data_IF_244143244092
#
_entry.id   IF_244143244092
#
_cell.length_a   1.000
_cell.length_b   1.000
_cell.length_c   1.000
_cell.angle_alpha   90.00
_cell.angle_beta   90.00
_cell.angle_gamma   90.00
#
_symmetry.space_group_name_H-M   'P 1'
#
loop_
_entity.id
_entity.type
_entity.pdbx_description
1 polymer ?
#
# COMPACT_ATOMS: atom_id res chain seq x y z
N UNK A 1 57.85 43.91 -7.42
CA UNK A 1 56.33 43.33 -8.09
C UNK A 1 55.77 42.26 -7.31
N UNK A 2 54.67 42.58 -6.03
CA UNK A 2 54.22 41.21 -5.52
C UNK A 2 52.82 40.75 -6.02
N UNK A 3 53.01 40.01 -6.63
CA UNK A 3 51.35 39.39 -7.20
C UNK A 3 50.50 38.73 -5.75
N UNK A 4 49.60 39.01 -5.45
CA UNK A 4 49.17 38.59 -4.40
C UNK A 4 47.77 38.19 -4.81
N UNK A 5 47.66 36.33 -5.28
CA UNK A 5 46.40 35.50 -5.32
C UNK A 5 45.45 35.68 -4.25
N UNK A 6 44.12 35.68 -4.45
CA UNK A 6 43.09 35.40 -3.60
C UNK A 6 42.70 34.52 -3.76
N UNK A 7 42.52 33.28 -2.81
CA UNK A 7 41.70 32.53 -2.84
C UNK A 7 40.78 32.40 -2.64
N UNK A 8 39.55 32.64 -3.56
CA UNK A 8 38.19 32.62 -2.81
C UNK A 8 37.32 31.00 -2.39
N UNK A 9 37.68 30.74 -1.15
CA UNK A 9 36.77 29.80 -0.81
C UNK A 9 35.62 29.73 -0.43
N UNK A 10 34.77 29.28 -2.06
CA UNK A 10 33.30 28.98 -1.86
C UNK A 10 33.11 27.68 -0.53
N UNK A 11 32.66 27.99 0.90
CA UNK A 11 32.31 27.42 2.01
C UNK A 11 30.70 27.22 1.19
N UNK A 12 29.98 26.45 0.56
CA UNK A 12 29.20 25.84 0.33
C UNK A 12 28.86 25.27 1.75
N UNK A 13 28.26 26.25 2.86
CA UNK A 13 27.68 25.29 4.22
C UNK A 13 25.94 25.21 3.84
N UNK A 14 26.02 23.95 4.16
CA UNK A 14 24.58 23.23 4.16
C UNK A 14 24.21 23.87 5.42
N UNK A 15 23.69 25.18 5.36
CA UNK A 15 23.37 25.63 6.24
C UNK A 15 21.53 24.67 7.08
N UNK A 16 22.07 23.93 7.90
CA UNK A 16 20.64 23.01 8.71
C UNK A 16 19.84 24.50 9.08
N UNK A 17 18.33 24.35 8.34
CA UNK A 17 17.47 25.49 8.48
C UNK A 17 16.75 25.00 9.90
N UNK A 18 17.26 25.65 11.31
CA UNK A 18 16.78 25.60 12.14
C UNK A 18 15.32 25.82 12.27
N UNK A 19 14.53 25.20 11.93
CA UNK A 19 12.63 25.56 12.14
C UNK A 19 12.56 26.32 13.40
N UNK A 20 12.35 27.29 12.93
CA UNK A 20 11.67 28.52 14.50
C UNK A 20 10.48 27.23 15.53
N UNK A 21 10.18 27.21 16.59
CA UNK A 21 9.62 26.52 17.06
C UNK A 21 7.99 27.03 16.64
N UNK A 22 7.82 28.42 15.84
CA UNK A 22 6.20 28.17 15.19
C UNK A 22 5.93 28.32 13.71
N UNK A 23 6.87 27.51 13.42
CA UNK A 23 6.55 26.68 11.73
C UNK A 23 6.10 25.11 12.25
N UNK A 24 4.83 25.33 11.66
CA UNK A 24 4.27 24.25 11.46
C UNK A 24 4.22 23.19 10.16
N UNK A 25 5.22 22.50 10.74
CA UNK A 25 5.63 21.16 10.12
C UNK A 25 4.77 21.08 9.18
N UNK A 26 4.76 21.13 7.98
CA UNK A 26 4.05 20.14 6.67
C UNK A 26 4.72 18.80 6.18
N UNK A 27 3.64 18.03 5.27
CA UNK A 27 4.64 16.54 4.96
C UNK A 27 3.18 16.45 3.64
N UNK A 28 4.36 16.24 2.71
CA UNK A 28 3.83 15.66 1.29
C UNK A 28 3.95 14.46 1.00
N UNK A 29 3.25 13.17 0.99
CA UNK A 29 3.69 11.92 0.56
C UNK A 29 3.00 11.33 -0.38
N UNK A 30 3.63 10.21 -1.15
CA UNK A 30 2.82 9.67 -2.29
C UNK A 30 2.04 8.51 -1.24
N UNK A 31 1.18 8.26 -1.80
CA UNK A 31 0.75 6.86 -1.86
C UNK A 31 0.33 6.33 -3.19
N UNK A 32 0.42 4.74 -3.22
CA UNK A 32 1.19 4.30 -4.57
C UNK A 32 -0.16 2.86 -3.95
N UNK A 33 -0.76 2.27 -5.56
CA UNK A 33 -1.37 1.16 -5.60
C UNK A 33 -0.93 1.01 -7.01
N UNK A 34 -1.04 -0.33 -7.24
CA UNK A 34 -1.45 -0.93 -8.48
C UNK A 34 -2.38 -1.08 -9.37
N UNK A 35 -3.62 -0.96 -8.31
CA UNK A 35 -4.74 -1.35 -9.27
C UNK A 35 -5.37 -0.32 -10.01
N UNK A 36 -6.21 0.12 -10.60
CA UNK A 36 -6.59 0.83 -11.42
C UNK A 36 -7.48 1.72 -10.82
N UNK A 37 -7.93 2.98 -11.47
CA UNK A 37 -8.81 3.78 -10.94
C UNK A 37 -10.38 3.31 -11.41
N UNK A 38 -11.22 4.00 -10.43
CA UNK A 38 -12.58 3.52 -10.33
C UNK A 38 -12.92 2.22 -9.86
N UNK A 39 -12.03 1.55 -8.73
CA UNK A 39 -12.06 0.17 -8.22
C UNK A 39 -12.24 0.71 -6.98
N UNK A 40 -12.70 -0.33 -6.13
CA UNK A 40 -12.93 -0.05 -4.33
C UNK A 40 -11.33 0.28 -3.83
N UNK A 41 -10.51 -0.29 -4.13
CA UNK A 41 -8.74 0.54 -4.05
C UNK A 41 -8.68 1.68 -3.74
N UNK A 42 -9.05 2.46 -5.29
CA UNK A 42 -9.33 3.84 -5.17
C UNK A 42 -9.98 4.55 -4.21
N UNK A 43 -11.31 4.02 -3.82
CA UNK A 43 -11.87 4.63 -3.11
C UNK A 43 -11.74 4.81 -1.88
N UNK A 44 -11.36 3.62 -1.48
CA UNK A 44 -10.30 3.40 0.33
C UNK A 44 -9.39 4.76 -0.28
N UNK A 45 -8.55 4.71 -1.00
CA UNK A 45 -7.45 5.73 -1.08
C UNK A 45 -7.61 7.13 -0.71
N UNK A 46 -8.68 7.54 -1.84
CA UNK A 46 -9.42 8.89 -1.60
C UNK A 46 -9.76 9.23 -0.10
N UNK A 47 -10.93 8.02 0.52
CA UNK A 47 -11.26 8.41 2.01
C UNK A 47 -9.92 8.07 2.90
N UNK A 48 -9.17 7.50 3.09
CA UNK A 48 -7.66 7.57 3.97
C UNK A 48 -6.97 8.91 3.53
N UNK A 49 -6.94 9.51 2.33
CA UNK A 49 -6.49 10.72 1.62
C UNK A 49 -7.56 12.27 2.90
N UNK A 50 -8.42 11.50 2.74
CA UNK A 50 -9.64 13.03 2.72
C UNK A 50 -9.29 12.88 4.34
N UNK A 51 -9.74 11.71 5.16
CA UNK A 51 -9.61 11.82 6.62
C UNK A 51 -7.70 12.37 7.76
N UNK A 52 -7.15 12.32 6.51
CA UNK A 52 -5.91 12.08 7.30
C UNK A 52 -5.45 13.95 6.88
N UNK A 53 -5.59 14.52 5.13
CA UNK A 53 -6.09 15.58 6.06
C UNK A 53 -6.59 16.36 6.78
N UNK A 54 -8.06 16.26 6.56
CA UNK A 54 -9.11 16.34 7.63
C UNK A 54 -7.95 16.31 9.40
N UNK A 55 -7.68 15.25 9.83
CA UNK A 55 -7.58 14.74 11.08
C UNK A 55 -6.24 15.78 11.70
N UNK A 56 -5.32 16.28 10.29
CA UNK A 56 -3.84 16.80 10.73
C UNK A 56 -4.04 18.74 10.09
N UNK A 57 -5.53 18.80 10.47
CA UNK A 57 -5.66 20.30 9.91
C UNK A 57 -4.83 20.65 8.66
N UNK A 58 -5.11 19.72 7.13
CA UNK A 58 -4.28 20.09 6.24
C UNK A 58 -2.88 20.30 6.31
N UNK A 59 -2.20 19.58 7.77
CA UNK A 59 -0.64 19.74 7.55
C UNK A 59 0.20 18.50 6.77
N UNK A 60 -0.74 17.82 6.42
CA UNK A 60 -0.35 16.42 5.76
C UNK A 60 -1.52 16.55 4.46
N UNK A 61 -0.37 15.65 3.44
CA UNK A 61 -0.84 16.04 2.16
C UNK A 61 -0.49 14.96 1.70
N UNK A 62 -1.38 13.71 1.23
CA UNK A 62 -0.99 12.50 0.18
C UNK A 62 -1.33 12.55 -1.20
N UNK A 63 -0.53 12.44 -2.07
CA UNK A 63 -0.79 12.21 -3.06
C UNK A 63 -1.56 10.62 -3.86
N UNK A 64 -2.29 10.29 -4.19
CA UNK A 64 -2.72 9.19 -4.80
C UNK A 64 -1.96 9.06 -6.11
N UNK A 65 -1.33 7.74 -6.49
CA UNK A 65 -0.58 7.12 -7.32
C UNK A 65 -1.30 6.22 -8.24
N UNK A 66 -2.36 5.98 -8.83
CA UNK A 66 -2.40 4.27 -8.96
C UNK A 66 -2.29 3.80 -10.69
N UNK A 67 -2.91 2.89 -10.66
CA UNK A 67 -2.79 1.72 -11.83
C UNK A 67 -1.06 1.79 -12.27
N UNK A 68 -0.37 1.53 -11.00
CA UNK A 68 1.08 1.29 -11.00
C UNK A 68 1.83 2.44 -11.99
N UNK A 69 1.82 3.38 -11.52
CA UNK A 69 2.21 4.76 -12.37
C UNK A 69 3.85 4.73 -11.97
N UNK A 70 3.68 4.27 -10.14
CA UNK A 70 5.29 4.24 -9.80
C UNK A 70 5.64 2.82 -9.59
N UNK A 71 4.74 2.27 -9.81
CA UNK A 71 5.53 0.56 -9.46
C UNK A 71 4.70 0.19 -9.79
N UNK A 72 4.56 -1.64 -9.96
CA UNK A 72 4.23 -2.76 -9.61
C UNK A 72 3.68 -3.39 -8.17
N UNK A 73 2.77 -4.10 -8.07
CA UNK A 73 3.04 -4.61 -6.75
C UNK A 73 4.18 -5.27 -5.70
N UNK A 74 4.93 -5.89 -6.79
CA UNK A 74 5.96 -6.00 -5.40
C UNK A 74 6.70 -4.82 -5.16
N UNK A 75 6.81 -4.45 -6.06
CA UNK A 75 8.11 -3.01 -6.43
C UNK A 75 7.33 -2.07 -5.38
N UNK A 76 6.55 -1.60 -5.37
CA UNK A 76 5.67 -0.80 -4.52
C UNK A 76 6.06 -1.39 -2.82
N UNK A 77 6.15 -2.67 -2.78
CA UNK A 77 6.16 -2.96 -1.30
C UNK A 77 7.98 -3.44 -0.96
N UNK A 78 8.34 -3.31 -1.85
CA UNK A 78 9.86 -3.16 -1.73
C UNK A 78 10.25 -1.77 -1.39
N UNK A 79 9.65 -0.30 -2.08
CA UNK A 79 9.74 1.00 -1.84
C UNK A 79 9.23 1.46 -0.53
N UNK A 80 8.02 0.31 -0.43
CA UNK A 80 7.42 0.95 0.94
C UNK A 80 8.20 0.42 2.41
N UNK A 81 8.85 -0.66 2.30
CA UNK A 81 9.74 -1.45 3.10
C UNK A 81 10.97 -0.49 3.14
N UNK A 82 11.59 0.02 2.15
CA UNK A 82 13.25 0.87 2.27
C UNK A 82 12.77 2.40 2.65
N UNK A 83 11.78 2.42 2.56
CA UNK A 83 11.05 4.07 2.95
C UNK A 83 10.64 4.87 2.07
N UNK A 84 10.80 4.68 1.13
CA UNK A 84 11.09 5.13 -0.54
C UNK A 84 9.49 5.95 -0.66
N UNK A 85 8.65 5.18 -0.21
CA UNK A 85 7.37 5.49 -0.54
C UNK A 85 6.49 5.04 0.75
N UNK A 86 5.83 5.83 1.18
CA UNK A 86 5.20 5.40 2.91
C UNK A 86 3.96 5.35 2.97
N UNK A 87 3.03 4.95 2.05
CA UNK A 87 1.84 4.36 1.69
C UNK A 87 2.00 3.65 0.86
N UNK A 88 0.92 2.19 1.00
CA UNK A 88 0.78 1.60 -0.23
C UNK A 88 -0.25 1.02 -0.03
N UNK A 89 -0.89 0.91 -0.79
CA UNK A 89 -2.28 0.32 -0.91
C UNK A 89 -2.75 -0.89 -2.03
N UNK A 90 -2.71 -2.17 -1.65
CA UNK A 90 -2.83 -3.72 -2.63
C UNK A 90 -3.54 -5.22 -1.68
N UNK A 91 -3.75 -5.48 -2.96
CA UNK A 91 -4.62 -6.70 -2.55
C UNK A 91 -3.28 -7.42 -1.88
N UNK A 92 -4.44 -8.96 -0.76
CA UNK A 92 -3.51 -9.32 0.17
C UNK A 92 -2.41 -10.49 -0.67
N UNK A 93 -3.04 -11.13 -2.10
CA UNK A 93 -2.35 -11.98 -2.79
C UNK A 93 -0.84 -11.46 -3.12
N UNK A 94 -0.85 -10.43 -3.93
CA UNK A 94 0.54 -10.40 -3.99
C UNK A 94 1.85 -10.16 -2.72
N UNK A 95 1.33 -9.81 -2.12
CA UNK A 95 1.76 -9.51 -0.70
C UNK A 95 2.21 -10.70 0.20
N UNK A 96 2.22 -11.88 -0.04
CA UNK A 96 1.66 -13.29 0.47
C UNK A 96 3.50 -13.54 -0.07
N UNK A 97 3.92 -13.21 -0.84
CA UNK A 97 5.70 -13.40 -1.42
C UNK A 97 6.62 -12.43 -0.18
N UNK A 98 5.92 -11.40 0.42
CA UNK A 98 7.04 -10.88 1.05
C UNK A 98 6.26 -11.37 2.60
N UNK A 99 5.27 -11.56 2.73
CA UNK A 99 4.34 -12.05 4.34
C UNK A 99 3.64 -13.50 3.98
N UNK A 100 3.68 -14.59 4.66
CA UNK A 100 3.49 -15.66 3.86
C UNK A 100 2.30 -16.27 4.34
N UNK A 101 1.85 -15.14 6.05
CA UNK A 101 1.16 -15.70 6.45
C UNK A 101 -0.24 -15.40 5.83
N UNK A 102 -0.33 -14.13 4.94
CA UNK A 102 -1.42 -13.65 4.39
C UNK A 102 -1.74 -14.29 3.42
N UNK A 103 -1.30 -15.77 3.28
CA UNK A 103 -2.07 -16.75 2.44
C UNK A 103 -3.12 -17.45 3.24
N UNK A 104 -3.61 -16.93 4.48
CA UNK A 104 -4.80 -17.48 5.18
C UNK A 104 -6.49 -16.83 4.25
N UNK A 105 -6.18 -15.91 3.72
CA UNK A 105 -6.83 -14.49 2.87
C UNK A 105 -7.19 -15.70 1.50
N UNK A 106 -5.97 -16.24 1.12
CA UNK A 106 -6.09 -17.36 -0.24
C UNK A 106 -6.90 -18.52 0.14
N UNK A 107 -7.30 -18.93 0.94
CA UNK A 107 -7.73 -20.06 1.55
C UNK A 107 -8.91 -20.23 0.74
N UNK A 108 -9.45 -21.39 -0.35
CA UNK A 108 -10.62 -21.46 -0.86
C UNK A 108 -11.65 -21.68 -0.17
N UNK A 109 -13.47 -21.23 -0.69
CA UNK A 109 -14.41 -21.57 -0.01
C UNK A 109 -14.26 -21.28 1.74
N UNK A 110 -13.21 -20.63 2.04
CA UNK A 110 -13.10 -20.51 3.70
C UNK A 110 -14.36 -19.50 4.34
N UNK A 111 -14.62 -18.62 3.51
CA UNK A 111 -15.73 -17.82 3.58
C UNK A 111 -17.18 -18.39 2.83
N UNK A 112 -18.58 -17.73 3.49
CA UNK A 112 -19.64 -17.81 2.42
C UNK A 112 -20.02 -16.23 1.91
N UNK A 113 -19.86 -15.52 3.21
CA UNK A 113 -20.69 -14.02 2.71
C UNK A 113 -19.44 -13.19 3.10
N UNK A 114 -19.93 -11.64 2.69
CA UNK A 114 -18.99 -10.49 3.16
C UNK A 114 -18.80 -10.05 4.60
N UNK A 115 -20.16 -10.62 5.17
CA UNK A 115 -20.18 -10.24 6.59
C UNK A 115 -19.33 -10.93 7.48
N UNK A 116 -19.24 -12.21 6.91
CA UNK A 116 -18.10 -13.31 7.67
C UNK A 116 -16.17 -12.61 7.81
N UNK A 117 -16.35 -12.66 6.51
CA UNK A 117 -15.13 -11.59 6.47
C UNK A 117 -14.63 -10.53 7.14
N UNK A 118 -15.72 -9.70 7.08
CA UNK A 118 -15.65 -8.95 8.17
C UNK A 118 -15.83 -8.77 9.12
N UNK A 119 -16.59 -9.69 9.79
CA UNK A 119 -16.88 -10.12 11.65
C UNK A 119 -14.86 -10.34 11.47
N UNK A 120 -14.57 -11.47 11.08
CA UNK A 120 -13.59 -12.27 11.27
C UNK A 120 -12.49 -10.90 10.93
N UNK A 121 -12.37 -10.14 10.09
CA UNK A 121 -11.10 -9.39 10.49
C UNK A 121 -10.87 -8.03 11.70
N UNK A 122 -12.33 -7.86 11.19
CA UNK A 122 -12.88 -7.23 12.78
C UNK A 122 -12.70 -7.59 14.33
N UNK A 123 -12.31 -8.85 14.23
CA UNK A 123 -12.42 -9.69 15.58
C UNK A 123 -10.83 -9.17 15.96
N UNK A 124 -10.60 -8.61 17.17
CA UNK A 124 -8.91 -7.60 17.87
C UNK A 124 -8.07 -8.57 18.08
N UNK A 125 -8.40 -10.32 18.25
CA UNK A 125 -7.21 -11.30 18.42
C UNK A 125 -7.02 -11.38 16.92
N UNK A 126 -7.84 -11.68 16.30
CA UNK A 126 -7.37 -12.16 14.43
C UNK A 126 -6.95 -10.97 14.26
N UNK A 127 -7.66 -9.39 14.33
CA UNK A 127 -6.71 -8.76 14.08
C UNK A 127 -5.20 -7.98 14.27
N UNK A 128 -4.73 -8.46 15.64
CA UNK A 128 -3.76 -8.16 16.42
C UNK A 128 -2.91 -9.08 15.96
N UNK A 129 -3.22 -10.47 15.61
CA UNK A 129 -1.96 -11.60 14.82
C UNK A 129 -1.72 -11.18 13.59
N UNK A 130 -2.61 -10.25 12.89
CA UNK A 130 -2.45 -9.38 11.38
C UNK A 130 -1.45 -8.30 11.81
N UNK A 131 -1.43 -7.63 12.61
CA UNK A 131 -0.73 -6.57 13.10
C UNK A 131 0.91 -6.78 13.43
N UNK A 132 1.08 -7.71 14.13
CA UNK A 132 2.00 -8.71 14.09
C UNK A 132 2.52 -9.19 12.74
N UNK A 133 1.99 -10.28 11.81
CA UNK A 133 2.56 -10.76 10.52
C UNK A 133 2.97 -9.45 9.67
N UNK A 134 2.64 -7.84 9.88
CA UNK A 134 3.17 -6.88 9.18
C UNK A 134 3.99 -6.47 9.77
N UNK A 135 4.10 -6.48 11.01
CA UNK A 135 5.58 -5.75 11.91
C UNK A 135 6.24 -6.31 11.67
N UNK A 136 6.13 -7.81 11.55
CA UNK A 136 7.44 -9.01 11.58
C UNK A 136 8.06 -8.77 9.76
N UNK A 137 6.68 -8.09 8.99
CA UNK A 137 7.16 -8.22 7.50
C UNK A 137 8.24 -6.66 6.83
N UNK A 138 8.10 -5.14 8.38
CA UNK A 138 8.42 -4.22 7.93
C UNK A 138 7.78 -3.28 7.68
N UNK A 139 6.50 -3.48 8.09
CA UNK A 139 5.17 -3.11 7.56
C UNK A 139 4.66 -2.39 8.60
N UNK A 140 3.43 -1.70 8.70
CA UNK A 140 2.72 -0.93 9.71
C UNK A 140 1.30 -1.26 8.78
N UNK A 141 0.46 -1.79 9.16
CA UNK A 141 -1.21 -1.61 9.08
C UNK A 141 -1.91 -0.86 9.60
N UNK A 142 -2.80 -0.04 8.53
CA UNK A 142 -3.79 0.57 8.98
C UNK A 142 -4.89 0.36 9.07
N UNK A 143 -5.20 -0.73 8.19
CA UNK A 143 -6.19 -1.50 8.35
C UNK A 143 -6.57 -2.37 6.88
N UNK A 144 -7.40 -2.80 6.71
CA UNK A 144 -8.47 -3.45 5.39
C UNK A 144 -9.60 -2.97 5.28
N UNK A 145 -10.14 -3.08 3.51
CA UNK A 145 -10.82 -2.91 2.87
C UNK A 145 -11.39 -4.26 2.24
N UNK A 146 -12.88 -4.50 2.15
CA UNK A 146 -13.09 -5.96 1.18
C UNK A 146 -13.22 -5.48 -0.37
N UNK A 147 -12.70 -6.06 -1.05
CA UNK A 147 -13.31 -5.84 -2.77
C UNK A 147 -14.75 -7.01 -3.33
N UNK A 148 -14.81 -8.11 -2.24
CA UNK A 148 -15.45 -8.94 -2.78
C UNK A 148 -14.94 -10.29 -2.70
N UNK A 149 -15.33 -11.26 -3.46
CA UNK A 149 -14.99 -12.54 -3.99
C UNK A 149 -14.95 -12.89 -4.83
N UNK A 150 -13.54 -13.30 -4.99
CA UNK A 150 -12.99 -13.89 -6.52
C UNK A 150 -14.07 -14.66 -7.34
N UNK A 151 -14.58 -14.09 -8.59
CA UNK A 151 -15.21 -15.21 -9.92
C UNK A 151 -14.14 -15.57 -11.03
N UNK A 152 -14.91 -16.78 -11.51
CA UNK A 152 -14.42 -17.12 -12.54
C UNK A 152 -15.16 -16.60 -13.63
N UNK A 153 -14.21 -15.87 -14.89
CA UNK A 153 -14.41 -15.75 -15.53
C UNK A 153 -14.41 -16.41 -17.09
N UNK A 154 -15.30 -17.21 -17.69
CA UNK A 154 -14.57 -18.15 -18.69
C UNK A 154 -15.53 -17.83 -20.21
N UNK A 155 -15.07 -18.66 -21.38
CA UNK A 155 -15.72 -18.49 -22.19
C UNK A 155 -16.46 -20.09 -22.78
N UNK A 156 -15.91 -21.04 -21.59
CA UNK A 156 -17.10 -22.54 -21.75
C UNK A 156 -17.70 -22.29 -20.74
N UNK A 157 -19.08 -22.95 -20.71
CA UNK A 157 -19.38 -23.04 -19.56
C UNK A 157 -19.00 -24.48 -18.65
N UNK A 158 -18.76 -23.96 -17.20
CA UNK A 158 -18.19 -24.98 -16.73
C UNK A 158 -18.60 -25.29 -15.46
N UNK A 159 -19.47 -26.69 -15.22
CA UNK A 159 -20.48 -27.32 -14.29
C UNK A 159 -20.19 -28.38 -13.68
N UNK A 160 -19.06 -28.86 -13.60
CA UNK A 160 -18.11 -29.70 -13.11
C UNK A 160 -16.51 -29.75 -13.26
N UNK A 161 -16.02 -30.59 -12.71
CA UNK A 161 -14.18 -30.53 -12.23
C UNK A 161 -13.75 -30.79 -13.79
N UNK A 162 -14.54 -31.71 -14.24
CA UNK A 162 -14.00 -32.15 -15.44
C UNK A 162 -14.20 -31.34 -16.84
N UNK A 163 -14.92 -30.24 -16.47
CA UNK A 163 -14.64 -28.87 -17.46
C UNK A 163 -13.55 -28.13 -17.64
N UNK A 164 -12.68 -28.20 -16.64
CA UNK A 164 -11.33 -27.77 -16.78
C UNK A 164 -10.80 -28.18 -17.26
N UNK A 165 -10.41 -29.53 -17.54
CA UNK A 165 -9.94 -30.23 -18.35
C UNK A 165 -9.17 -29.83 -19.94
N UNK A 166 -8.00 -29.35 -19.76
CA UNK A 166 -6.98 -28.71 -20.98
C UNK A 166 -7.64 -27.07 -21.49
N UNK A 167 -8.15 -26.50 -20.15
CA UNK A 167 -8.35 -24.70 -20.15
C UNK A 167 -7.10 -24.09 -19.69
N UNK A 168 -6.60 -23.07 -19.90
CA UNK A 168 -5.61 -21.69 -19.32
C UNK A 168 -6.36 -20.96 -18.57
N UNK A 169 -5.71 -21.55 -17.80
CA UNK A 169 -6.53 -20.49 -16.37
C UNK A 169 -5.06 -19.85 -16.17
N UNK A 170 -5.49 -18.12 -16.07
CA UNK A 170 -4.66 -17.13 -15.30
C UNK A 170 -5.03 -17.29 -13.57
N UNK A 171 -4.31 -17.47 -12.65
CA UNK A 171 -4.25 -17.21 -11.53
C UNK A 171 -3.61 -15.73 -10.79
N UNK A 172 -3.97 -15.19 -9.94
CA UNK A 172 -2.97 -14.25 -9.55
C UNK A 172 -1.70 -15.09 -8.82
#
# INVERSE_FOLDING_TARGET
>A
AAGMCAALALSAGCQKKTVADDEVQRYAWPLATASPEDTVTQIYAEKFVEEVEELSDGKMKIQVYPNGTIGGDRELLESCKDGDIPFVIQNTAPQVTFMPDLAVFDIPCRFSTIDEVREKVDDPEFYGLLEDVYENGGYKLFGYADQGFRVMSTNKMVESLADFKGQKIRTM
#
